data_IF_077207206858
#
_entry.id   IF_077207206858
#
_cell.length_a   1.000
_cell.length_b   1.000
_cell.length_c   1.000
_cell.angle_alpha   90.00
_cell.angle_beta   90.00
_cell.angle_gamma   90.00
#
_symmetry.space_group_name_H-M   'P 1'
#
loop_
_entity.id
_entity.type
_entity.pdbx_description
1 polymer ?
#
# COMPACT_ATOMS: atom_id res chain seq x y z
N UNK A 1 14.76 45.72 -6.38
CA UNK A 1 14.17 45.32 -4.24
C UNK A 1 13.48 43.48 -4.57
N UNK A 2 14.64 42.87 -5.02
CA UNK A 2 14.56 41.39 -4.80
C UNK A 2 13.73 40.52 -3.17
N UNK A 3 12.27 40.26 -3.57
CA UNK A 3 11.55 39.41 -2.36
C UNK A 3 12.65 38.63 -2.32
N UNK A 4 13.45 38.16 -1.17
CA UNK A 4 13.75 36.97 -0.51
C UNK A 4 13.06 36.01 0.04
N UNK A 5 12.83 34.58 -0.98
CA UNK A 5 11.58 33.85 -0.91
C UNK A 5 12.61 32.93 0.92
N UNK A 6 11.71 32.99 1.80
CA UNK A 6 12.27 32.11 2.75
C UNK A 6 12.48 30.89 2.86
N UNK A 7 13.18 30.19 2.44
CA UNK A 7 13.65 28.58 2.29
C UNK A 7 13.12 28.38 4.10
N UNK A 8 11.63 27.35 3.63
CA UNK A 8 11.15 26.28 4.52
C UNK A 8 12.18 25.52 5.13
N UNK A 9 12.89 26.06 6.37
CA UNK A 9 13.87 24.96 6.59
C UNK A 9 13.10 23.98 7.50
N UNK A 10 13.26 22.91 7.02
CA UNK A 10 12.75 21.42 7.92
C UNK A 10 13.61 20.44 7.15
N UNK A 11 14.50 20.51 7.42
CA UNK A 11 14.46 18.90 6.94
C UNK A 11 14.77 17.91 7.65
N UNK A 12 13.54 16.80 7.21
CA UNK A 12 14.20 15.28 7.76
C UNK A 12 15.37 14.99 8.26
N UNK A 13 15.94 15.31 9.22
CA UNK A 13 16.75 14.74 9.99
C UNK A 13 17.20 13.63 9.63
N UNK A 14 17.68 13.23 8.30
CA UNK A 14 17.89 11.36 8.04
C UNK A 14 18.98 11.40 9.20
N UNK A 15 19.12 10.76 10.04
CA UNK A 15 19.92 9.71 11.09
C UNK A 15 21.07 9.58 9.81
N UNK A 16 22.68 9.70 9.70
CA UNK A 16 23.09 8.87 9.06
C UNK A 16 23.36 7.31 9.87
N UNK A 17 24.14 6.36 9.17
CA UNK A 17 24.42 5.20 9.83
C UNK A 17 25.12 5.61 10.93
N UNK A 18 26.61 6.12 10.55
CA UNK A 18 27.17 6.54 12.19
C UNK A 18 26.05 7.03 13.00
N UNK A 19 25.55 7.93 13.30
CA UNK A 19 24.58 8.67 14.32
C UNK A 19 23.79 7.27 14.88
N UNK A 20 22.96 6.88 13.84
CA UNK A 20 21.78 5.02 14.17
C UNK A 20 23.02 4.53 15.22
N UNK A 21 24.22 4.03 14.47
CA UNK A 21 24.96 3.70 15.77
C UNK A 21 25.26 3.86 16.74
N UNK A 22 25.64 4.86 17.10
CA UNK A 22 25.85 5.49 18.29
C UNK A 22 25.10 5.85 19.07
N UNK A 23 23.43 5.50 18.94
CA UNK A 23 22.14 5.83 19.45
C UNK A 23 22.38 4.27 20.09
N UNK A 24 22.73 3.16 19.30
CA UNK A 24 22.73 1.66 20.06
C UNK A 24 23.57 1.63 20.79
N UNK A 25 24.45 2.30 20.75
CA UNK A 25 26.24 1.86 21.75
C UNK A 25 25.71 2.79 23.08
N UNK A 26 26.04 1.69 24.01
CA UNK A 26 26.02 1.62 25.70
C UNK A 26 26.84 3.10 25.55
N UNK A 27 26.43 3.87 26.80
CA UNK A 27 27.68 4.42 27.24
C UNK A 27 27.93 3.89 28.07
N UNK A 28 29.58 3.75 28.62
CA UNK A 28 30.19 3.23 29.67
C UNK A 28 30.01 4.39 31.40
N UNK A 29 30.49 3.46 31.78
CA UNK A 29 29.80 4.19 33.33
C UNK A 29 31.40 4.95 33.52
N UNK A 30 31.34 6.40 34.14
CA UNK A 30 32.46 7.23 33.85
C UNK A 30 32.88 7.59 32.53
N UNK A 31 32.61 7.35 31.50
CA UNK A 31 32.37 8.06 30.01
C UNK A 31 32.16 9.22 29.99
N UNK A 32 32.88 10.43 29.37
CA UNK A 32 32.40 11.59 29.11
C UNK A 32 32.32 11.73 27.36
N UNK A 33 31.79 12.28 27.11
CA UNK A 33 30.72 12.49 25.40
C UNK A 33 31.71 12.44 24.95
N UNK A 34 32.96 12.99 24.69
CA UNK A 34 34.04 13.13 23.54
C UNK A 34 34.35 11.87 23.62
N UNK A 35 34.51 10.78 24.53
CA UNK A 35 35.41 10.10 24.71
C UNK A 35 34.63 8.60 23.89
N UNK A 36 33.03 8.91 24.45
CA UNK A 36 32.25 8.10 23.97
C UNK A 36 31.72 7.88 22.17
N UNK A 37 31.35 9.37 21.74
CA UNK A 37 32.07 10.04 20.45
C UNK A 37 32.74 9.49 19.54
N UNK A 38 34.38 9.39 20.17
CA UNK A 38 35.04 8.96 19.57
C UNK A 38 35.33 7.16 19.90
N UNK A 39 35.12 6.21 20.60
CA UNK A 39 35.01 5.29 20.87
C UNK A 39 33.85 4.44 19.22
N UNK A 40 32.92 5.37 19.82
CA UNK A 40 31.69 5.17 18.50
C UNK A 40 32.18 5.39 17.06
N UNK A 41 33.24 6.25 16.97
CA UNK A 41 33.70 6.30 15.67
C UNK A 41 34.41 5.15 15.32
N UNK A 42 34.99 4.62 16.37
CA UNK A 42 35.94 3.32 15.86
C UNK A 42 35.82 2.46 15.52
N UNK A 43 34.18 1.72 16.52
CA UNK A 43 33.04 0.53 16.48
C UNK A 43 33.05 0.97 15.36
N UNK A 44 32.24 1.89 14.54
CA UNK A 44 31.68 2.06 13.16
C UNK A 44 32.55 1.92 12.36
N UNK A 45 33.82 2.23 12.27
CA UNK A 45 34.89 2.21 11.32
C UNK A 45 34.93 0.94 11.03
N UNK A 46 35.04 -0.34 12.34
CA UNK A 46 35.42 -1.50 12.55
C UNK A 46 34.57 -2.67 12.03
N UNK A 47 33.27 -1.89 11.47
CA UNK A 47 32.18 -3.07 11.36
C UNK A 47 32.24 -3.45 9.95
N UNK A 48 31.74 -4.27 9.44
CA UNK A 48 31.58 -5.18 8.20
C UNK A 48 31.08 -4.25 6.87
N UNK A 49 31.43 -4.47 6.10
CA UNK A 49 30.46 -3.73 4.94
C UNK A 49 29.02 -3.84 5.28
N UNK A 50 29.01 -5.34 5.40
CA UNK A 50 27.33 -5.76 5.20
C UNK A 50 26.75 -4.75 6.96
N UNK A 51 27.04 -4.79 7.65
CA UNK A 51 26.91 -4.20 9.05
C UNK A 51 26.42 -2.64 8.41
N UNK A 52 27.37 -2.17 8.18
CA UNK A 52 26.74 -1.10 7.52
C UNK A 52 26.04 -0.52 6.95
N UNK A 53 25.63 -1.94 5.77
CA UNK A 53 24.39 -1.50 4.98
C UNK A 53 23.53 -1.62 5.31
N UNK A 54 23.50 -2.73 6.03
CA UNK A 54 21.82 -2.31 7.32
C UNK A 54 21.78 -1.39 7.92
N UNK A 55 22.17 -0.39 8.52
CA UNK A 55 22.30 0.65 9.27
C UNK A 55 22.29 2.08 8.36
N UNK A 56 22.37 1.83 7.30
CA UNK A 56 22.85 3.00 5.96
C UNK A 56 20.74 2.83 5.37
N UNK A 57 20.43 1.32 5.67
CA UNK A 57 18.97 0.76 5.45
C UNK A 57 18.18 1.80 5.86
N UNK A 58 18.45 1.52 7.20
CA UNK A 58 17.99 1.53 8.89
C UNK A 58 17.55 2.97 8.75
N UNK A 59 18.91 3.91 8.74
CA UNK A 59 18.79 5.22 8.41
C UNK A 59 17.89 6.52 7.16
N UNK A 60 17.74 5.40 6.33
CA UNK A 60 16.86 5.83 4.72
C UNK A 60 15.78 5.36 5.11
N UNK A 61 15.03 4.68 6.25
CA UNK A 61 13.96 3.90 6.43
C UNK A 61 12.85 5.90 7.18
N UNK A 62 12.18 6.33 6.58
CA UNK A 62 11.38 7.49 7.21
C UNK A 62 10.88 7.19 8.50
N UNK A 63 11.52 7.45 9.57
CA UNK A 63 11.05 7.24 11.13
C UNK A 63 9.42 7.76 11.21
N UNK A 64 8.54 6.81 11.26
CA UNK A 64 7.24 7.29 11.91
C UNK A 64 7.20 7.81 13.57
N UNK A 65 6.86 9.01 13.64
CA UNK A 65 6.62 9.50 15.16
C UNK A 65 6.48 8.75 16.56
N UNK A 66 7.51 8.37 17.25
CA UNK A 66 8.03 7.09 17.91
C UNK A 66 7.35 7.57 19.05
N UNK A 67 7.35 9.04 19.76
CA UNK A 67 6.91 9.58 21.39
C UNK A 67 5.39 10.01 20.57
N UNK A 68 4.48 9.56 22.03
CA UNK A 68 2.89 10.32 21.68
C UNK A 68 2.88 11.88 21.43
N UNK A 69 3.52 12.34 22.03
CA UNK A 69 3.99 13.94 21.30
C UNK A 69 4.09 14.63 20.05
N UNK A 70 5.45 13.52 19.35
CA UNK A 70 5.58 13.71 18.12
C UNK A 70 4.25 13.27 17.61
N UNK A 71 3.71 12.53 17.76
CA UNK A 71 2.58 11.37 17.16
C UNK A 71 1.39 12.83 17.04
N UNK A 72 0.83 13.50 18.31
CA UNK A 72 -0.21 14.45 18.85
C UNK A 72 0.35 16.05 17.80
N UNK A 73 1.93 16.18 17.77
CA UNK A 73 2.11 17.49 17.03
C UNK A 73 2.09 16.72 15.38
N UNK A 74 2.49 16.10 14.80
CA UNK A 74 1.94 15.32 13.11
C UNK A 74 0.56 15.30 13.15
N UNK A 75 -0.08 14.94 14.14
CA UNK A 75 -1.85 15.05 13.44
C UNK A 75 -1.98 16.56 13.98
N UNK A 76 -1.49 17.21 14.54
CA UNK A 76 -2.30 18.38 14.78
C UNK A 76 -1.61 19.63 13.58
N UNK A 77 -0.40 19.32 12.97
CA UNK A 77 0.02 19.90 11.56
C UNK A 77 -0.70 19.30 10.34
N UNK A 78 -0.86 17.95 10.72
CA UNK A 78 -1.81 17.85 9.53
C UNK A 78 -3.07 17.92 9.28
N UNK A 79 -3.88 17.54 10.68
CA UNK A 79 -5.35 19.16 10.70
C UNK A 79 -5.21 20.41 10.36
N UNK A 80 -4.19 20.99 10.14
CA UNK A 80 -4.12 22.10 10.18
C UNK A 80 -4.03 22.57 8.79
N UNK A 81 -3.39 21.50 8.23
CA UNK A 81 -2.80 21.14 6.40
C UNK A 81 -4.12 21.27 5.64
N UNK A 82 -4.86 20.06 6.59
CA UNK A 82 -6.63 19.86 5.97
C UNK A 82 -7.14 21.07 6.39
N UNK A 83 -7.36 21.89 7.15
CA UNK A 83 -8.10 23.11 7.70
C UNK A 83 -7.57 23.90 6.15
N UNK A 84 -6.51 24.23 5.88
CA UNK A 84 -6.12 25.14 4.98
C UNK A 84 -6.30 24.80 3.63
N UNK A 85 -6.41 23.31 3.34
CA UNK A 85 -7.20 22.88 1.85
C UNK A 85 -8.46 22.89 1.88
N UNK A 86 -9.13 22.96 3.08
CA UNK A 86 -10.65 23.09 3.20
C UNK A 86 -11.07 24.45 2.93
N UNK A 87 -10.10 25.21 3.39
CA UNK A 87 -10.89 27.32 2.61
C UNK A 87 -10.54 27.15 1.08
N UNK A 88 -9.77 26.29 0.43
CA UNK A 88 -8.77 26.93 -0.62
C UNK A 88 -9.99 26.46 -2.08
N UNK A 89 -10.47 25.42 -1.91
CA UNK A 89 -11.09 24.88 -3.50
C UNK A 89 -11.93 23.78 -3.46
N UNK A 90 -13.06 23.11 -4.09
CA UNK A 90 -13.90 22.04 -3.34
C UNK A 90 -13.20 20.99 -4.84
N UNK A 91 -13.06 21.65 -5.90
CA UNK A 91 -12.67 20.70 -7.13
C UNK A 91 -11.21 20.47 -7.29
N UNK A 92 -10.40 20.99 -7.00
CA UNK A 92 -8.87 20.97 -7.68
C UNK A 92 -8.04 20.15 -6.48
N UNK A 93 -8.62 20.25 -5.36
CA UNK A 93 -8.23 19.53 -4.25
C UNK A 93 -8.39 17.70 -3.67
N UNK A 94 -9.48 17.41 -5.33
CA UNK A 94 -9.76 15.99 -4.79
C UNK A 94 -8.75 15.69 -5.81
N UNK A 95 -8.53 15.44 -6.83
CA UNK A 95 -7.47 15.31 -8.14
C UNK A 95 -6.14 14.77 -7.66
N UNK A 96 -5.48 15.88 -6.63
CA UNK A 96 -4.40 15.80 -6.15
C UNK A 96 -4.25 15.04 -4.60
N UNK A 97 -4.94 15.04 -4.02
CA UNK A 97 -5.05 14.35 -3.07
C UNK A 97 -5.46 12.81 -3.34
N UNK A 98 -6.07 12.60 -4.22
CA UNK A 98 -6.71 10.97 -4.46
C UNK A 98 -5.43 10.53 -5.29
N UNK A 99 -4.43 11.22 -6.10
CA UNK A 99 -3.11 11.18 -6.66
C UNK A 99 -1.96 10.93 -5.24
N UNK A 100 -2.04 11.86 -4.61
CA UNK A 100 -1.20 11.52 -3.43
C UNK A 100 -1.34 10.16 -2.75
N UNK A 101 -2.50 10.03 -2.34
CA UNK A 101 -3.28 8.54 -1.48
C UNK A 101 -2.70 7.48 -2.12
N UNK A 102 -3.17 7.60 -3.61
CA UNK A 102 -2.62 6.35 -4.75
C UNK A 102 -1.11 6.22 -4.66
N UNK A 103 -0.56 7.26 -4.60
CA UNK A 103 1.47 7.05 -4.72
C UNK A 103 1.54 6.51 -2.88
N UNK A 104 1.10 7.06 -2.07
CA UNK A 104 1.63 6.72 -0.45
C UNK A 104 1.06 4.91 -0.82
N UNK A 105 -0.30 4.66 -1.30
CA UNK A 105 -0.61 3.29 -1.06
C UNK A 105 0.16 2.25 -2.00
N UNK A 106 0.83 3.09 -3.14
CA UNK A 106 1.43 1.82 -3.78
C UNK A 106 2.79 1.77 -3.63
N UNK A 107 3.41 2.84 -2.78
CA UNK A 107 4.76 2.80 -2.32
C UNK A 107 4.51 1.75 -0.96
N UNK A 108 3.28 1.97 -0.16
CA UNK A 108 3.42 1.37 0.92
C UNK A 108 2.96 0.05 0.73
N UNK A 109 2.00 -0.29 -0.54
CA UNK A 109 2.34 -1.94 -0.35
C UNK A 109 3.40 -2.36 -1.25
N UNK A 110 3.94 -1.87 -2.20
CA UNK A 110 5.09 -2.47 -2.96
C UNK A 110 6.43 -2.55 -2.03
N UNK A 111 6.62 -1.70 -0.66
CA UNK A 111 7.30 -2.31 0.16
C UNK A 111 7.27 -3.53 1.21
N UNK A 112 5.67 -3.53 1.72
CA UNK A 112 5.15 -4.78 2.13
C UNK A 112 5.35 -6.28 1.38
N UNK A 113 5.05 -5.84 0.11
CA UNK A 113 5.36 -7.36 -1.34
C UNK A 113 6.77 -7.26 -1.14
N UNK A 114 7.54 -6.43 -1.24
CA UNK A 114 9.06 -6.66 -0.92
C UNK A 114 9.47 -7.39 -0.39
N UNK A 115 9.10 -7.28 1.44
CA UNK A 115 9.50 -7.79 2.53
C UNK A 115 8.60 -9.35 2.85
N UNK A 116 7.59 -9.75 2.46
CA UNK A 116 7.33 -10.80 2.09
C UNK A 116 7.84 -11.64 1.06
N UNK A 117 8.25 -11.14 -0.10
CA UNK A 117 9.01 -11.48 -1.00
C UNK A 117 10.32 -12.53 -0.05
N UNK A 118 11.14 -11.17 0.37
CA UNK A 118 12.58 -11.65 1.17
C UNK A 118 12.17 -12.63 2.38
N UNK A 119 10.89 -13.11 2.64
CA UNK A 119 10.79 -13.62 3.92
C UNK A 119 9.96 -14.94 3.33
N UNK A 120 9.72 -15.32 2.11
CA UNK A 120 9.30 -16.50 1.02
C UNK A 120 9.89 -17.00 1.12
N UNK A 121 9.64 -18.71 1.63
CA UNK A 121 10.93 -19.84 1.33
C UNK A 121 10.85 -19.96 -0.57
N UNK A 122 12.59 -20.30 -0.68
CA UNK A 122 12.67 -20.28 -1.62
C UNK A 122 11.84 -21.63 -2.38
N UNK A 123 11.35 -21.57 -3.97
CA UNK A 123 10.51 -23.21 -4.25
C UNK A 123 11.75 -23.21 -5.66
N UNK A 124 12.52 -24.45 -5.30
CA UNK A 124 13.61 -25.25 -6.06
C UNK A 124 12.81 -24.69 -8.15
N UNK A 125 14.10 -23.97 -8.49
CA UNK A 125 13.33 -24.20 -9.93
C UNK A 125 12.66 -23.41 -10.27
N UNK A 126 11.90 -22.19 -9.43
CA UNK A 126 10.93 -21.09 -9.72
C UNK A 126 11.12 -19.54 -9.42
N UNK A 127 11.28 -18.82 -9.98
CA UNK A 127 11.40 -17.63 -9.92
C UNK A 127 10.47 -16.93 -8.85
N UNK A 128 9.74 -17.56 -8.82
CA UNK A 128 8.13 -16.86 -7.87
C UNK A 128 7.78 -17.83 -6.64
N UNK A 129 7.47 -16.89 -5.57
CA UNK A 129 7.20 -17.17 -4.36
C UNK A 129 6.18 -17.26 -3.97
N UNK A 130 6.13 -18.83 -2.98
CA UNK A 130 4.43 -18.93 -2.73
C UNK A 130 4.55 -18.35 -1.09
N UNK A 131 3.26 -17.48 -0.95
CA UNK A 131 3.07 -17.14 0.42
C UNK A 131 1.42 -16.80 1.03
N UNK A 132 1.42 -17.19 2.11
CA UNK A 132 -0.09 -17.22 2.46
C UNK A 132 -1.27 -15.90 2.83
N UNK A 133 -1.68 -15.80 2.40
CA UNK A 133 -2.53 -14.14 2.47
C UNK A 133 -4.02 -14.55 3.15
N UNK A 134 -4.40 -13.13 3.98
CA UNK A 134 -5.59 -12.93 4.51
C UNK A 134 -6.32 -11.66 2.99
N UNK A 135 -7.99 -12.06 2.95
CA UNK A 135 -8.02 -11.38 2.46
C UNK A 135 -9.50 -11.14 2.99
N UNK A 136 -10.29 -9.90 3.09
CA UNK A 136 -11.51 -9.41 3.54
C UNK A 136 -12.33 -8.07 2.56
N UNK A 137 -13.17 -8.07 2.19
CA UNK A 137 -13.54 -7.13 1.66
C UNK A 137 -14.76 -5.89 2.50
N UNK A 138 -14.83 -4.50 2.09
CA UNK A 138 -15.41 -3.83 2.63
C UNK A 138 -16.37 -3.22 1.73
N UNK A 139 -17.63 -2.38 2.24
CA UNK A 139 -18.28 -2.02 1.46
C UNK A 139 -18.75 -0.32 2.14
N UNK A 140 -19.41 0.16 0.71
CA UNK A 140 -19.51 1.50 0.98
C UNK A 140 -20.96 1.79 1.41
N UNK A 141 -21.38 0.94 1.69
CA UNK A 141 -22.59 1.03 2.57
C UNK A 141 -22.86 -0.04 2.81
N UNK A 142 -23.61 -0.29 4.18
CA UNK A 142 -24.10 -1.40 5.11
C UNK A 142 -25.05 -2.35 4.79
N UNK A 143 -24.70 -3.62 4.42
CA UNK A 143 -25.35 -4.44 3.34
C UNK A 143 -25.18 -5.15 1.99
N UNK A 144 -26.52 -5.70 2.27
CA UNK A 144 -26.09 -6.40 0.43
C UNK A 144 -26.50 -5.63 -0.78
N UNK A 145 -26.70 -4.48 -0.04
CA UNK A 145 -27.22 -3.56 -1.37
C UNK A 145 -26.55 -2.53 -2.16
N UNK A 146 -24.76 -2.70 -1.18
CA UNK A 146 -23.77 -1.74 -1.70
C UNK A 146 -23.77 -1.84 -3.13
N UNK A 147 -22.87 -0.84 -3.50
CA UNK A 147 -22.65 -0.80 -5.42
C UNK A 147 -21.61 -0.75 -5.71
N UNK A 148 -20.87 -0.22 -4.49
CA UNK A 148 -19.20 -0.35 -4.49
C UNK A 148 -18.23 -0.53 -3.35
N UNK A 149 -17.40 -1.70 -3.36
CA UNK A 149 -16.66 -2.30 -2.01
C UNK A 149 -15.40 -2.74 -2.44
N UNK A 150 -14.37 -2.43 -1.83
CA UNK A 150 -12.95 -2.55 -1.75
C UNK A 150 -12.50 -3.84 -1.30
N UNK A 151 -11.79 -4.61 -1.88
CA UNK A 151 -11.02 -5.71 -1.44
C UNK A 151 -9.35 -5.89 -0.77
N UNK A 152 -9.38 -6.28 0.36
CA UNK A 152 -8.15 -6.23 0.52
C UNK A 152 -6.90 -7.15 1.01
N UNK A 153 -5.95 -7.89 0.40
CA UNK A 153 -5.14 -8.71 0.67
C UNK A 153 -3.52 -8.28 1.40
N UNK A 154 -3.96 -9.23 2.49
CA UNK A 154 -2.99 -8.81 3.94
C UNK A 154 -2.09 -10.15 3.46
N UNK A 155 -0.29 -9.78 3.53
CA UNK A 155 0.68 -10.76 3.76
C UNK A 155 0.61 -11.53 5.22
N UNK A 156 0.60 -12.52 4.91
CA UNK A 156 0.23 -13.32 6.26
C UNK A 156 1.40 -12.94 7.63
N UNK A 157 2.98 -13.21 7.16
CA UNK A 157 4.25 -13.31 7.40
C UNK A 157 4.62 -11.68 8.22
N UNK A 158 3.95 -10.41 7.66
CA UNK A 158 4.10 -8.98 7.93
C UNK A 158 3.42 -8.59 8.43
N UNK A 159 1.77 -8.92 8.22
CA UNK A 159 0.68 -8.71 8.48
C UNK A 159 0.50 -7.37 7.56
N UNK A 160 0.78 -6.71 7.07
CA UNK A 160 0.59 -5.24 5.77
C UNK A 160 -0.56 -5.83 4.54
N UNK A 161 -1.15 -5.12 4.65
CA UNK A 161 -1.43 -4.67 2.93
C UNK A 161 -0.69 -4.60 1.92
N UNK A 162 -0.79 -5.69 1.09
CA UNK A 162 0.42 -5.99 -0.62
C UNK A 162 -0.38 -5.94 -1.46
N UNK A 163 -1.89 -5.90 -1.34
CA UNK A 163 -2.82 -5.43 -2.64
C UNK A 163 -4.07 -4.97 -2.25
N UNK A 164 -5.02 -4.39 -3.19
CA UNK A 164 -6.40 -3.86 -2.74
C UNK A 164 -6.81 -4.16 -4.45
N UNK A 165 -8.15 -4.33 -4.18
CA UNK A 165 -9.25 -4.09 -5.75
C UNK A 165 -10.41 -3.32 -5.01
N UNK A 166 -10.95 -2.38 -6.05
CA UNK A 166 -11.92 -1.79 -6.13
C UNK A 166 -12.80 -2.40 -6.93
N UNK A 167 -13.92 -2.98 -6.22
CA UNK A 167 -15.13 -3.35 -6.92
C UNK A 167 -16.44 -2.49 -7.08
N UNK A 168 -17.12 -2.09 -8.25
CA UNK A 168 -18.44 -1.03 -8.62
C UNK A 168 -19.34 -2.21 -9.31
N UNK A 169 -20.58 -1.83 -8.63
CA UNK A 169 -21.57 -2.38 -9.80
C UNK A 169 -22.01 -1.65 -10.40
N UNK A 170 -21.64 -0.19 -10.59
CA UNK A 170 -21.94 1.57 -11.12
C UNK A 170 -20.88 2.46 -11.65
N UNK A 171 -21.18 2.59 -13.15
CA UNK A 171 -20.30 4.07 -14.00
C UNK A 171 -20.97 4.96 -13.56
N UNK A 172 -20.63 5.90 -12.88
CA UNK A 172 -21.63 7.30 -13.04
C UNK A 172 -21.60 7.81 -13.57
N UNK A 173 -20.59 7.65 -14.37
CA UNK A 173 -20.40 8.52 -16.15
C UNK A 173 -21.15 7.76 -17.06
N UNK A 174 -21.85 6.33 -17.67
CA UNK A 174 -22.22 6.29 -18.30
C UNK A 174 -23.58 6.17 -17.62
N UNK A 175 -23.93 6.39 -16.11
CA UNK A 175 -25.56 6.35 -15.74
C UNK A 175 -25.93 7.60 -16.10
N UNK A 176 -25.24 9.09 -15.96
CA UNK A 176 -25.62 10.15 -16.98
C UNK A 176 -25.75 10.35 -17.71
N UNK A 177 -25.01 9.29 -18.98
CA UNK A 177 -25.32 9.20 -20.44
C UNK A 177 -26.06 8.24 -20.86
N UNK A 178 -26.91 7.61 -20.11
CA UNK A 178 -27.48 6.67 -20.42
C UNK A 178 -28.88 7.20 -20.73
N UNK A 179 -29.15 8.73 -20.81
CA UNK A 179 -30.25 9.12 -21.57
C UNK A 179 -30.17 9.78 -22.69
N UNK A 180 -28.97 9.78 -23.19
CA UNK A 180 -28.66 10.18 -24.33
C UNK A 180 -28.57 9.19 -25.82
N UNK A 181 -28.91 9.73 -26.87
CA UNK A 181 -29.27 8.79 -28.05
C UNK A 181 -28.09 8.26 -28.00
N UNK A 182 -27.24 7.03 -28.06
CA UNK A 182 -26.49 6.62 -28.83
C UNK A 182 -25.75 6.74 -30.35
N UNK A 183 -26.45 7.03 -30.82
CA UNK A 183 -25.81 7.30 -32.26
C UNK A 183 -25.59 8.89 -32.37
N UNK A 184 -25.56 9.55 -31.79
CA UNK A 184 -25.37 11.17 -31.35
C UNK A 184 -23.53 11.30 -31.38
N UNK A 185 -23.30 12.56 -32.24
CA UNK A 185 -21.84 13.01 -32.21
C UNK A 185 -21.60 12.99 -30.85
N UNK A 186 -22.23 13.69 -30.00
CA UNK A 186 -22.11 14.24 -28.73
C UNK A 186 -21.76 12.80 -27.55
N UNK A 187 -22.73 11.59 -28.03
CA UNK A 187 -22.17 10.25 -27.02
C UNK A 187 -20.94 9.60 -27.38
N UNK A 188 -20.92 9.87 -28.74
CA UNK A 188 -19.28 9.39 -29.71
C UNK A 188 -18.11 9.73 -29.45
N UNK A 189 -18.32 10.99 -29.19
CA UNK A 189 -17.34 11.94 -28.30
C UNK A 189 -17.23 11.71 -27.21
N UNK A 190 -18.36 11.43 -26.63
CA UNK A 190 -17.87 10.76 -25.02
C UNK A 190 -17.43 9.81 -24.82
N UNK A 191 -17.85 8.40 -25.39
CA UNK A 191 -17.92 7.15 -24.93
C UNK A 191 -16.45 6.81 -25.61
N UNK A 192 -15.85 7.25 -26.68
CA UNK A 192 -14.17 6.98 -26.62
C UNK A 192 -13.38 7.00 -25.77
N UNK A 193 -13.12 8.01 -25.24
CA UNK A 193 -12.47 8.45 -24.11
C UNK A 193 -13.02 7.76 -23.05
N UNK A 194 -14.39 7.59 -22.75
CA UNK A 194 -14.48 7.06 -21.24
C UNK A 194 -13.78 5.97 -20.37
N UNK A 195 -13.73 4.62 -21.95
CA UNK A 195 -13.22 3.45 -21.73
C UNK A 195 -12.36 3.53 -20.94
N UNK A 196 -11.59 4.32 -21.00
CA UNK A 196 -10.30 4.74 -19.46
C UNK A 196 -11.23 4.96 -18.27
N UNK A 197 -11.86 5.34 -17.94
CA UNK A 197 -12.46 5.80 -16.83
C UNK A 197 -13.87 4.58 -16.55
N UNK A 198 -13.90 3.39 -16.81
CA UNK A 198 -15.24 2.80 -16.90
C UNK A 198 -14.84 2.10 -15.73
N UNK A 199 -15.60 2.69 -15.12
CA UNK A 199 -15.80 1.83 -12.96
C UNK A 199 -16.46 0.60 -13.07
N UNK A 200 -17.28 -0.03 -13.88
CA UNK A 200 -18.18 -1.12 -13.75
C UNK A 200 -16.95 -2.69 -13.79
N UNK A 201 -16.73 -3.00 -12.48
CA UNK A 201 -16.02 -3.95 -12.48
C UNK A 201 -16.75 -4.75 -11.92
N UNK A 202 -18.12 -5.06 -11.78
CA UNK A 202 -18.44 -6.41 -11.12
C UNK A 202 -19.96 -6.33 -11.13
N UNK A 203 -20.33 -7.64 -11.58
CA UNK A 203 -22.07 -7.89 -12.12
C UNK A 203 -22.25 -8.86 -10.86
N UNK A 204 -23.50 -8.96 -10.55
CA UNK A 204 -24.16 -9.57 -10.25
C UNK A 204 -24.62 -9.07 -8.46
N UNK A 205 -24.34 -9.89 -7.47
CA UNK A 205 -24.70 -9.74 -6.34
C UNK A 205 -23.48 -9.56 -5.53
N UNK A 206 -23.64 -8.47 -4.74
CA UNK A 206 -22.70 -7.15 -4.35
C UNK A 206 -21.93 -8.36 -2.63
N UNK A 207 -22.44 -8.93 -2.24
CA UNK A 207 -21.91 -10.01 -1.57
C UNK A 207 -20.50 -11.05 -2.17
N UNK A 208 -20.54 -11.45 -3.60
CA UNK A 208 -19.64 -11.53 -4.26
C UNK A 208 -18.71 -11.03 -4.78
N UNK A 209 -18.50 -9.43 -4.48
CA UNK A 209 -17.52 -8.29 -4.75
C UNK A 209 -16.25 -8.72 -3.78
N UNK A 210 -16.22 -9.41 -3.14
CA UNK A 210 -15.14 -9.71 -2.25
C UNK A 210 -14.71 -11.22 -3.18
N UNK A 211 -15.25 -12.41 -3.69
CA UNK A 211 -14.82 -13.12 -3.88
C UNK A 211 -14.05 -12.53 -5.43
N UNK A 212 -14.98 -11.65 -6.48
CA UNK A 212 -14.13 -11.56 -7.31
C UNK A 212 -12.99 -10.70 -7.42
N UNK A 213 -12.94 -9.30 -6.14
CA UNK A 213 -11.95 -8.95 -5.87
C UNK A 213 -10.48 -9.84 -5.70
N UNK A 214 -10.85 -10.73 -5.20
CA UNK A 214 -10.05 -11.55 -4.38
C UNK A 214 -9.60 -12.09 -5.68
N UNK A 215 -10.13 -12.91 -6.91
CA UNK A 215 -9.74 -13.27 -8.09
C UNK A 215 -9.23 -12.53 -8.86
N UNK A 216 -9.34 -11.17 -8.68
CA UNK A 216 -8.60 -10.20 -9.84
C UNK A 216 -7.36 -9.89 -9.04
N UNK A 217 -6.96 -9.91 -7.67
CA UNK A 217 -5.83 -9.57 -6.82
C UNK A 217 -4.73 -10.79 -7.56
N UNK A 218 -5.73 -12.32 -7.23
CA UNK A 218 -5.02 -13.21 -7.24
C UNK A 218 -4.15 -13.55 -8.75
N UNK A 219 -4.83 -13.00 -9.90
CA UNK A 219 -4.62 -13.11 -11.38
C UNK A 219 -3.55 -12.73 -11.36
N UNK A 220 -3.21 -11.16 -10.80
CA UNK A 220 -2.05 -10.33 -11.10
C UNK A 220 -1.07 -10.06 -10.50
N UNK A 221 -0.87 -11.51 -9.25
CA UNK A 221 -0.20 -11.24 -8.10
C UNK A 221 1.39 -11.62 -8.82
N UNK A 222 1.59 -12.65 -9.65
CA UNK A 222 2.82 -13.03 -10.70
C UNK A 222 3.40 -12.39 -11.37
N UNK A 223 2.40 -11.72 -12.05
CA UNK A 223 3.08 -10.54 -13.44
C UNK A 223 3.40 -9.29 -12.24
N UNK A 224 2.96 -9.07 -11.46
CA UNK A 224 2.51 -8.07 -10.84
C UNK A 224 4.01 -7.69 -9.91
N UNK A 225 4.21 -8.97 -8.92
CA UNK A 225 5.01 -9.02 -7.58
C UNK A 225 5.69 -10.14 -7.57
N UNK A 226 5.95 -11.28 -8.51
CA UNK A 226 6.77 -12.71 -8.26
C UNK A 226 5.74 -13.18 -7.19
N UNK A 227 4.58 -13.06 -7.04
CA UNK A 227 4.09 -14.04 -6.06
C UNK A 227 3.24 -14.97 -6.19
N UNK A 228 3.02 -16.15 -5.56
CA UNK A 228 1.85 -16.96 -5.86
C UNK A 228 1.24 -17.16 -4.15
N UNK A 229 -0.22 -16.78 -4.40
CA UNK A 229 -0.94 -16.99 -3.10
C UNK A 229 -1.45 -18.41 -3.17
N UNK A 230 -0.77 -18.98 -2.25
CA UNK A 230 -1.05 -20.65 -1.83
C UNK A 230 -1.85 -21.28 -0.61
N UNK A 231 -1.60 -20.41 0.63
CA UNK A 231 -2.47 -20.23 1.52
C UNK A 231 -3.35 -19.28 1.33
N UNK A 232 -5.10 -19.31 1.42
CA UNK A 232 -6.11 -18.11 1.85
C UNK A 232 -7.01 -18.72 2.72
N UNK A 233 -6.93 -17.10 3.60
CA UNK A 233 -8.19 -16.72 4.57
C UNK A 233 -9.16 -15.79 3.98
N UNK A 234 -9.87 -15.96 4.16
CA UNK A 234 -11.21 -14.83 4.06
C UNK A 234 -12.06 -15.15 5.19
N UNK A 235 -12.83 -13.99 5.47
CA UNK A 235 -13.51 -13.86 6.40
C UNK A 235 -15.39 -13.66 5.93
N UNK A 236 -15.21 -13.79 4.46
CA UNK A 236 -16.58 -13.76 3.85
C UNK A 236 -16.87 -14.86 3.41
N UNK A 237 -18.25 -15.10 2.50
CA UNK A 237 -18.93 -16.31 2.36
C UNK A 237 -18.26 -17.26 1.89
N UNK A 238 -19.24 -18.59 2.20
CA UNK A 238 -18.51 -19.80 2.26
C UNK A 238 -18.30 -20.37 0.39
N UNK A 239 -18.27 -19.32 -0.07
CA UNK A 239 -18.22 -19.52 -1.72
C UNK A 239 -16.69 -18.97 -2.18
N UNK A 240 -16.21 -17.79 -1.13
CA UNK A 240 -14.86 -17.10 -1.96
C UNK A 240 -14.24 -17.96 -2.48
N UNK A 241 -13.66 -18.81 -1.37
CA UNK A 241 -12.34 -19.89 -1.40
C UNK A 241 -12.77 -20.74 -2.81
N UNK A 242 -13.97 -21.22 -2.77
CA UNK A 242 -14.39 -22.29 -4.19
C UNK A 242 -14.23 -20.89 -5.49
N UNK A 243 -14.48 -20.18 -5.38
CA UNK A 243 -14.30 -19.08 -6.81
C UNK A 243 -13.18 -19.10 -6.79
N UNK A 244 -12.17 -18.42 -6.19
CA UNK A 244 -10.74 -18.58 -6.19
C UNK A 244 -9.55 -19.45 -6.92
N UNK A 245 -10.22 -20.55 -5.76
CA UNK A 245 -10.16 -22.25 -6.38
C UNK A 245 -10.35 -22.52 -7.98
N UNK A 246 -11.85 -22.31 -8.58
CA UNK A 246 -12.06 -22.29 -9.64
C UNK A 246 -11.70 -21.24 -10.48
N UNK A 247 -11.11 -20.49 -10.37
CA UNK A 247 -10.51 -19.54 -11.28
C UNK A 247 -9.15 -19.80 -11.58
N UNK A 248 -8.35 -20.85 -11.04
CA UNK A 248 -6.98 -21.43 -11.20
C UNK A 248 -6.02 -20.17 -11.52
N UNK A 249 -5.98 -19.46 -10.80
CA UNK A 249 -5.24 -18.28 -11.35
C UNK A 249 -3.54 -18.62 -11.68
N UNK A 250 -2.90 -19.72 -11.11
CA UNK A 250 -1.74 -20.29 -11.35
C UNK A 250 -1.77 -21.35 -12.29
N UNK A 251 -2.76 -22.20 -12.45
CA UNK A 251 -2.92 -23.65 -13.25
C UNK A 251 -2.90 -24.48 -12.23
N UNK A 252 -3.00 -25.85 -13.08
CA UNK A 252 -3.60 -27.23 -12.76
C UNK A 252 -2.13 -27.39 -11.88
N UNK A 253 -2.06 -27.26 -10.76
CA UNK A 253 -0.96 -27.55 -9.76
C UNK A 253 -0.58 -26.61 -8.51
N UNK A 254 -1.40 -25.48 -8.86
CA UNK A 254 -1.46 -24.78 -8.02
C UNK A 254 -2.16 -24.95 -6.11
N UNK A 255 -1.88 -26.26 -5.66
CA UNK A 255 -2.51 -26.57 -3.94
C UNK A 255 -2.64 -25.21 -3.64
N UNK A 256 -4.34 -24.79 -3.36
CA UNK A 256 -4.48 -23.99 -2.74
C UNK A 256 -4.73 -24.75 -0.67
N UNK A 257 -3.91 -24.70 0.12
CA UNK A 257 -4.57 -24.87 1.07
C UNK A 257 -5.49 -24.18 1.99
N UNK A 258 -6.32 -24.58 2.46
CA UNK A 258 -7.33 -23.57 3.10
C UNK A 258 -7.39 -23.99 4.39
N UNK A 259 -7.09 -23.36 5.78
CA UNK A 259 -8.04 -23.58 6.62
C UNK A 259 -9.41 -22.79 6.75
N UNK A 260 -10.28 -23.28 7.45
CA UNK A 260 -12.12 -22.95 7.44
C UNK A 260 -11.97 -22.89 9.38
#
# INVERSE_FOLDING_TARGET
MTKKCQKAVWGFKRSTALTLFQKHLQRKEGESNAMFLKRGRAEYAALSVLEKQKLAREAATPALPITLEEKKKYLKQLMEQLKKVQSGHRFYHKTTYNKACTTVQNISMQAAVAQEYEQAEEVEGNENRDIHVLSDGTWMTVGFSSQVGVVTTIGMKNGKVIDTQAKSKVCKSCDSWKKQDPNSDKYCAWAAPHAADFTLTHEGFSGLMEASGTCDIFKRSVEQYKLRYTGFVGDGYTNTYKKVSDSMPYGRGGQHTARG
#
